data_IF_834116186262
#
_entry.id   IF_834116186262
#
_cell.length_a   1.000
_cell.length_b   1.000
_cell.length_c   1.000
_cell.angle_alpha   90.00
_cell.angle_beta   90.00
_cell.angle_gamma   90.00
#
_symmetry.space_group_name_H-M   'P 1'
#
loop_
_entity.id
_entity.type
_entity.pdbx_description
1 polymer ?
#
# COMPACT_ATOMS: atom_id res chain seq x y z
N UNK A 1 -11.87 -10.72 9.91
CA UNK A 1 -10.72 -10.40 9.69
C UNK A 1 -9.40 -10.92 9.65
N UNK A 2 -8.17 -11.43 8.63
CA UNK A 2 -7.49 -12.36 9.37
C UNK A 2 -6.64 -12.16 10.38
N UNK A 3 -5.92 -12.93 10.61
CA UNK A 3 -4.95 -12.83 11.75
C UNK A 3 -3.58 -12.29 11.35
N UNK A 4 -3.44 -10.89 11.99
CA UNK A 4 -2.36 -10.46 10.93
C UNK A 4 -0.82 -10.14 12.29
N UNK A 5 -1.03 -10.35 13.30
CA UNK A 5 0.04 -10.85 14.52
C UNK A 5 1.68 -10.66 13.87
N UNK A 6 1.82 -10.98 12.05
CA UNK A 6 3.16 -11.51 11.58
C UNK A 6 2.93 -10.07 10.50
N UNK A 7 3.74 -8.62 11.17
CA UNK A 7 4.11 -8.10 10.27
C UNK A 7 4.60 -8.47 8.43
N UNK A 8 3.75 -8.16 7.94
CA UNK A 8 3.80 -7.86 6.44
C UNK A 8 2.91 -9.04 5.95
N UNK A 9 2.55 -9.72 6.81
CA UNK A 9 1.56 -10.94 5.86
C UNK A 9 0.46 -10.37 5.34
N UNK A 10 -0.21 -9.20 6.22
CA UNK A 10 -1.28 -8.30 5.75
C UNK A 10 -1.80 -7.78 4.70
N UNK A 11 -0.40 -7.61 3.67
CA UNK A 11 -0.26 -7.02 2.28
C UNK A 11 -0.24 -8.06 1.40
N UNK A 12 0.12 -9.24 1.61
CA UNK A 12 -0.29 -10.68 0.74
C UNK A 12 -1.30 -10.85 0.52
N UNK A 13 -1.96 -10.97 1.64
CA UNK A 13 -3.54 -11.58 2.08
C UNK A 13 -4.22 -10.58 1.27
N UNK A 14 -4.14 -9.46 1.69
CA UNK A 14 -4.93 -7.99 0.80
C UNK A 14 -5.11 -8.27 -1.04
N UNK A 15 -3.45 -8.27 -1.23
CA UNK A 15 -3.21 -8.80 -2.84
C UNK A 15 -3.91 -9.46 -3.47
N UNK A 16 -4.07 -11.10 -2.17
CA UNK A 16 -4.96 -12.10 -2.77
C UNK A 16 -6.45 -11.89 -2.43
N UNK A 17 -7.15 -11.05 -1.82
CA UNK A 17 -8.57 -10.89 -2.02
C UNK A 17 -8.84 -9.74 -2.90
N UNK A 18 -7.82 -8.93 -2.98
CA UNK A 18 -8.02 -7.84 -4.06
C UNK A 18 -8.15 -8.62 -5.65
N UNK A 19 -7.23 -10.03 -6.08
CA UNK A 19 -7.55 -11.01 -7.21
C UNK A 19 -8.29 -11.29 -6.90
N UNK A 20 -8.77 -11.96 -6.15
CA UNK A 20 -9.86 -13.18 -5.85
C UNK A 20 -11.25 -12.18 -6.40
N UNK A 21 -11.39 -10.87 -6.02
CA UNK A 21 -12.33 -10.14 -6.27
C UNK A 21 -12.63 -9.84 -7.49
N UNK A 22 -11.63 -9.06 -8.35
CA UNK A 22 -11.36 -9.46 -9.89
C UNK A 22 -11.56 -10.52 -10.08
N UNK A 23 -11.05 -11.59 -10.48
CA UNK A 23 -11.47 -12.40 -10.98
C UNK A 23 -13.09 -13.88 -10.84
N UNK A 24 -13.44 -13.43 -9.98
CA UNK A 24 -14.78 -12.85 -9.54
C UNK A 24 -15.61 -11.95 -10.13
N UNK A 25 -15.49 -11.12 -10.92
CA UNK A 25 -16.50 -9.83 -11.53
C UNK A 25 -16.99 -8.62 -10.51
N UNK A 26 -16.31 -8.75 -9.62
CA UNK A 26 -17.05 -8.02 -8.22
C UNK A 26 -16.34 -7.04 -7.65
N UNK A 27 -17.55 -5.58 -7.83
CA UNK A 27 -17.11 -3.78 -7.65
C UNK A 27 -16.37 -4.05 -6.32
N UNK A 28 -15.86 -4.59 -5.61
CA UNK A 28 -15.47 -4.87 -4.08
C UNK A 28 -14.23 -3.90 -3.85
N UNK A 29 -13.92 -2.79 -3.52
CA UNK A 29 -12.48 -2.64 -2.90
C UNK A 29 -11.66 -3.29 -1.68
N UNK A 30 -11.13 -3.41 -1.95
CA UNK A 30 -10.00 -3.97 -1.02
C UNK A 30 -9.22 -2.21 -0.44
N UNK A 31 -9.26 -2.38 1.19
CA UNK A 31 -7.87 -1.64 1.95
C UNK A 31 -7.14 -1.86 2.78
N UNK A 32 -5.61 -1.54 2.68
CA UNK A 32 -4.70 -2.22 3.56
C UNK A 32 -3.93 -1.07 4.30
N UNK A 33 -3.70 -1.05 5.52
CA UNK A 33 -3.07 -0.14 5.91
C UNK A 33 -1.65 -0.98 6.29
N UNK A 34 -0.28 -0.40 6.03
CA UNK A 34 0.77 -0.91 6.25
C UNK A 34 1.79 -0.07 7.71
N UNK A 35 2.21 -0.27 8.55
CA UNK A 35 3.05 0.29 8.98
C UNK A 35 4.60 0.74 8.36
N UNK A 36 5.17 1.83 8.55
CA UNK A 36 6.58 1.70 8.02
C UNK A 36 7.63 1.00 8.31
N UNK A 37 7.70 0.49 9.32
CA UNK A 37 8.57 -0.01 10.08
C UNK A 37 8.16 -1.81 9.54
N UNK A 38 6.97 -2.34 9.23
CA UNK A 38 6.46 -3.39 9.06
C UNK A 38 7.17 -3.40 7.17
N UNK A 39 7.43 -2.35 6.62
CA UNK A 39 7.60 -2.04 5.06
C UNK A 39 9.47 -2.99 5.05
N UNK A 40 9.68 -3.28 6.61
CA UNK A 40 10.90 -3.75 6.36
C UNK A 40 11.28 -5.16 6.14
N UNK A 41 10.28 -5.55 6.40
CA UNK A 41 9.63 -7.26 6.13
C UNK A 41 9.92 -7.36 4.47
N UNK A 42 10.89 -8.14 3.96
CA UNK A 42 11.07 -8.70 2.59
C UNK A 42 9.86 -9.22 1.95
N UNK A 43 8.92 -9.86 2.96
CA UNK A 43 7.88 -10.13 2.05
C UNK A 43 6.60 -9.22 1.47
N UNK A 44 6.69 -8.02 2.22
CA UNK A 44 6.04 -6.64 1.54
C UNK A 44 6.48 -6.43 0.43
N UNK A 45 7.83 -6.22 0.18
CA UNK A 45 8.25 -5.97 -1.58
C UNK A 45 7.81 -7.43 -2.72
N UNK A 46 7.30 -8.59 -1.96
CA UNK A 46 7.18 -9.34 -3.04
C UNK A 46 5.58 -9.47 -3.45
N UNK A 47 4.54 -8.87 -2.23
CA UNK A 47 3.70 -8.57 -2.35
C UNK A 47 3.18 -7.51 -3.40
N UNK A 48 3.59 -6.16 -3.11
CA UNK A 48 3.79 -5.01 -4.04
C UNK A 48 3.85 -5.54 -5.31
N UNK A 49 5.28 -6.24 -5.59
CA UNK A 49 5.27 -6.86 -7.37
C UNK A 49 3.95 -7.68 -7.53
N UNK A 50 3.70 -8.79 -6.76
CA UNK A 50 2.48 -9.59 -7.18
C UNK A 50 1.46 -8.20 -7.25
N UNK A 51 0.98 -7.55 -6.57
CA UNK A 51 0.09 -6.69 -6.96
C UNK A 51 0.42 -5.73 -8.04
N UNK A 52 1.22 -5.17 -8.40
CA UNK A 52 1.18 -4.30 -9.35
C UNK A 52 1.67 -5.49 -10.84
N UNK A 53 2.05 -6.87 -10.66
CA UNK A 53 1.88 -7.36 -12.07
C UNK A 53 0.51 -7.96 -12.45
N UNK A 54 -0.03 -8.28 -11.24
CA UNK A 54 -1.78 -8.62 -11.72
C UNK A 54 -2.14 -7.40 -11.98
N UNK A 55 -1.81 -6.13 -11.78
CA UNK A 55 -2.43 -4.45 -12.33
C UNK A 55 -4.14 -4.74 -11.03
N UNK A 56 -4.03 -4.98 -9.56
CA UNK A 56 -4.74 -4.69 -8.91
C UNK A 56 -5.46 -3.53 -8.65
N UNK A 57 -6.32 -2.81 -9.36
CA UNK A 57 -6.73 -1.76 -9.27
C UNK A 57 -7.78 -1.33 -8.24
N UNK A 58 -7.97 -2.45 -7.71
CA UNK A 58 -9.30 -2.28 -6.70
C UNK A 58 -8.85 -2.51 -5.03
N UNK A 59 -7.38 -2.74 -5.19
CA UNK A 59 -6.49 -2.39 -3.84
C UNK A 59 -5.97 -1.19 -3.57
N UNK A 60 -6.30 -0.81 -2.69
CA UNK A 60 -5.40 0.40 -2.27
C UNK A 60 -4.82 0.99 -0.61
N UNK A 61 -3.76 0.90 -0.68
CA UNK A 61 -2.53 0.76 0.52
C UNK A 61 -2.17 1.75 0.79
N UNK A 62 -2.54 2.01 2.37
CA UNK A 62 -2.27 2.96 2.90
C UNK A 62 -0.80 2.71 3.60
N UNK A 63 0.47 3.57 3.67
CA UNK A 63 1.57 3.31 4.25
C UNK A 63 1.43 4.50 6.05
N UNK A 64 1.12 4.40 6.62
CA UNK A 64 1.31 5.06 7.97
C UNK A 64 2.76 5.24 8.29
N UNK A 65 3.18 6.59 8.08
CA UNK A 65 5.00 7.30 8.07
C UNK A 65 4.82 7.81 9.04
N UNK A 66 4.92 7.48 10.04
CA UNK A 66 5.16 7.69 11.66
C UNK A 66 6.34 8.17 12.11
N UNK A 67 7.56 7.23 11.04
CA UNK A 67 9.03 7.63 11.60
C UNK A 67 9.45 6.67 12.58
N UNK A 68 8.38 6.04 13.33
CA UNK A 68 8.54 5.10 14.98
C UNK A 68 8.54 3.81 14.34
N UNK A 69 9.36 2.91 15.48
CA UNK A 69 9.66 1.23 15.62
C UNK A 69 9.42 1.20 16.93
N UNK A 70 9.65 -0.44 16.98
CA UNK A 70 9.69 -0.48 18.83
C UNK A 70 10.90 -0.12 19.09
N UNK A 71 11.72 -0.19 18.40
CA UNK A 71 13.66 -0.43 19.23
C UNK A 71 14.15 1.44 18.70
N UNK A 72 12.93 2.09 18.44
CA UNK A 72 13.58 3.63 18.36
C UNK A 72 12.92 4.36 16.77
N UNK A 73 13.38 5.31 16.20
CA UNK A 73 13.43 5.85 15.10
C UNK A 73 13.96 5.07 14.08
N UNK A 74 12.78 5.30 12.67
CA UNK A 74 12.50 4.34 11.38
C UNK A 74 14.35 4.59 10.75
N UNK A 75 14.74 6.17 10.73
CA UNK A 75 16.28 5.74 10.38
C UNK A 75 17.40 5.52 11.22
N UNK A 76 17.40 5.12 12.19
CA UNK A 76 18.29 4.56 13.43
C UNK A 76 18.47 3.05 13.23
N UNK A 77 16.89 2.83 13.08
CA UNK A 77 16.83 1.21 12.93
C UNK A 77 17.44 0.80 11.66
N UNK A 78 16.45 1.11 10.62
CA UNK A 78 16.64 0.62 8.94
C UNK A 78 15.83 1.70 8.15
N UNK A 79 16.77 2.60 7.90
CA UNK A 79 16.57 3.83 6.88
C UNK A 79 15.79 3.43 5.57
N UNK A 80 14.39 3.80 5.85
CA UNK A 80 13.41 3.22 4.84
C UNK A 80 13.74 3.92 3.27
N UNK A 81 14.73 4.72 3.14
CA UNK A 81 15.16 5.38 1.91
C UNK A 81 14.16 6.52 1.30
N UNK A 82 13.95 6.94 -0.23
CA UNK A 82 13.21 7.15 -0.87
C UNK A 82 12.10 6.33 -1.11
N UNK A 83 11.25 6.32 -0.13
CA UNK A 83 9.71 5.41 -0.01
C UNK A 83 9.28 5.63 -1.24
N UNK A 84 8.54 6.90 -1.86
CA UNK A 84 7.78 7.32 -2.53
C UNK A 84 8.69 6.46 -3.75
N UNK A 85 9.91 7.18 -4.36
CA UNK A 85 10.36 6.00 -5.16
C UNK A 85 10.75 4.58 -5.81
N UNK A 86 10.84 4.27 -4.55
CA UNK A 86 10.21 2.46 -4.48
C UNK A 86 8.85 2.23 -5.08
N UNK A 87 7.90 2.70 -4.33
CA UNK A 87 6.47 2.41 -4.73
C UNK A 87 6.46 2.74 -6.23
N UNK A 88 6.93 3.80 -7.06
CA UNK A 88 6.63 3.98 -8.14
C UNK A 88 7.43 3.00 -8.89
N UNK A 89 9.03 2.38 -8.61
CA UNK A 89 9.65 1.87 -9.31
C UNK A 89 8.82 0.24 -9.30
N UNK A 90 7.77 -0.14 -8.61
CA UNK A 90 7.25 -1.38 -8.32
C UNK A 90 5.92 -1.25 -9.46
N UNK A 91 6.00 0.27 -9.80
CA UNK A 91 4.50 0.37 -10.67
C UNK A 91 3.46 0.88 -10.12
N UNK A 92 3.80 1.36 -8.80
CA UNK A 92 1.92 2.04 -8.04
C UNK A 92 2.23 3.86 -8.14
N UNK A 93 0.72 4.29 -8.29
CA UNK A 93 0.90 5.14 -8.00
C UNK A 93 0.77 5.78 -7.09
N UNK A 94 1.40 6.93 -6.45
CA UNK A 94 1.86 7.63 -5.31
C UNK A 94 1.41 8.65 -4.44
N UNK A 95 0.56 9.02 -4.13
CA UNK A 95 0.13 10.28 -3.88
C UNK A 95 0.77 9.73 -1.71
N UNK A 96 1.51 11.76 -1.42
CA UNK A 96 2.02 11.86 -0.40
C UNK A 96 0.93 13.21 0.61
N UNK A 97 0.11 12.80 1.40
CA UNK A 97 0.05 13.28 1.96
C UNK A 97 0.02 13.38 3.64
N UNK A 98 -0.06 14.80 4.17
CA UNK A 98 0.79 15.16 5.60
C UNK A 98 -0.44 14.49 6.63
N UNK A 99 -0.26 13.99 7.32
CA UNK A 99 -1.58 13.32 8.46
C UNK A 99 -1.83 14.74 9.35
N UNK A 100 -2.97 14.83 9.86
CA UNK A 100 -3.67 15.91 10.08
C UNK A 100 -4.86 15.91 9.77
N UNK A 101 -5.83 17.53 10.77
CA UNK A 101 -7.55 17.24 10.12
C UNK A 101 -7.84 17.01 8.41
N UNK A 102 -6.88 17.50 7.68
CA UNK A 102 -6.67 17.25 6.51
C UNK A 102 -7.06 16.09 5.86
N UNK A 103 -6.00 14.41 6.19
CA UNK A 103 -6.20 13.64 5.38
C UNK A 103 -7.10 13.19 5.32
N UNK A 104 -8.59 13.46 5.38
CA UNK A 104 -9.67 12.25 4.97
C UNK A 104 -10.21 13.33 3.96
N UNK A 105 -9.94 15.08 3.40
CA UNK A 105 -10.19 15.50 2.52
C UNK A 105 -8.99 15.34 1.41
N UNK A 106 -7.88 14.95 1.40
CA UNK A 106 -6.77 14.43 0.47
C UNK A 106 -7.42 13.47 0.15
N UNK A 107 -8.04 12.33 0.90
CA UNK A 107 -7.90 11.20 0.68
C UNK A 107 -8.88 10.48 -0.23
N UNK A 108 -9.96 11.61 -0.14
CA UNK A 108 -11.45 11.15 -0.83
C UNK A 108 -10.94 12.14 -2.11
N UNK A 109 -10.35 13.03 -2.30
CA UNK A 109 -9.56 13.60 -3.78
C UNK A 109 -8.63 12.19 -4.75
N UNK A 110 -8.09 11.37 -3.48
CA UNK A 110 -6.74 11.02 -4.65
C UNK A 110 -7.89 9.74 -4.78
N UNK A 111 -8.81 9.30 -4.27
CA UNK A 111 -9.88 7.91 -4.13
C UNK A 111 -10.47 8.06 -5.63
N UNK A 112 -11.19 9.56 -5.99
CA UNK A 112 -11.63 10.07 -6.97
C UNK A 112 -10.93 10.24 -8.23
N UNK A 113 -9.74 10.99 -8.32
CA UNK A 113 -8.82 10.70 -9.33
C UNK A 113 -8.60 9.42 -10.13
N UNK A 114 -8.26 8.41 -9.10
CA UNK A 114 -8.36 7.17 -9.62
C UNK A 114 -9.24 6.45 -10.41
N UNK A 115 -10.30 7.00 -10.61
CA UNK A 115 -11.81 6.07 -11.35
C UNK A 115 -11.35 6.63 -12.31
N UNK A 116 -10.59 7.57 -12.88
CA UNK A 116 -10.44 8.05 -14.06
C UNK A 116 -8.79 7.68 -14.94
N UNK A 117 -8.00 7.38 -14.17
CA UNK A 117 -7.02 6.73 -14.86
C UNK A 117 -6.62 5.83 -15.69
N UNK A 118 -5.96 5.92 -16.66
CA UNK A 118 -5.83 4.43 -17.55
C UNK A 118 -4.84 3.62 -16.61
N UNK A 119 -5.24 2.78 -16.65
CA UNK A 119 -4.03 1.50 -16.48
C UNK A 119 -2.90 1.97 -17.49
N UNK A 120 -1.62 1.88 -16.94
CA UNK A 120 -0.41 1.98 -17.34
C UNK A 120 -0.35 0.68 -18.30
N UNK A 121 -0.16 0.85 -20.04
CA UNK A 121 0.38 -0.28 -20.18
C UNK A 121 2.02 0.08 -20.12
N UNK A 122 2.82 -0.86 -20.07
CA UNK A 122 3.90 -1.28 -19.89
C UNK A 122 4.31 -2.12 -21.19
#
# INVERSE_FOLDING_TARGET
>A
MPPTGSLGQGISIAGGMALSHKLAGRANRVFCIVGDGELNEGQCWEAFQFIAHHRLTNLTIFVDWNKQQLDGELDEIICAFDLEGKFRAFGFDVVTVKGGRHTAAALKRSLRDRRQMPVREW
#
